data_IF_372017292154
#
_entry.id   IF_372017292154
#
_cell.length_a   1.000
_cell.length_b   1.000
_cell.length_c   1.000
_cell.angle_alpha   90.00
_cell.angle_beta   90.00
_cell.angle_gamma   90.00
#
_symmetry.space_group_name_H-M   'P 1'
#
loop_
_entity.id
_entity.type
_entity.pdbx_description
1 polymer ?
#
# COMPACT_ATOMS: atom_id res chain seq x y z
N UNK A 1 1.60 19.11 9.41
CA UNK A 1 1.78 20.76 8.84
C UNK A 1 3.56 20.67 7.85
N UNK A 2 4.57 20.14 8.29
CA UNK A 2 6.00 20.29 7.85
C UNK A 2 5.83 19.85 6.59
N UNK A 3 5.12 18.88 6.46
CA UNK A 3 4.96 17.43 4.97
C UNK A 3 4.19 18.77 4.54
N UNK A 4 2.95 19.03 4.07
CA UNK A 4 1.70 19.97 3.56
C UNK A 4 2.73 20.91 3.01
N UNK A 5 3.58 21.79 4.12
CA UNK A 5 4.10 22.87 3.62
C UNK A 5 5.28 22.59 2.53
N UNK A 6 6.09 21.38 2.82
CA UNK A 6 6.98 21.52 1.34
C UNK A 6 6.43 20.66 0.17
N UNK A 7 4.94 21.11 0.08
CA UNK A 7 4.50 20.58 -1.57
C UNK A 7 4.97 18.80 -1.50
N UNK A 8 4.91 18.66 -0.50
CA UNK A 8 4.96 17.04 -1.04
C UNK A 8 3.71 16.35 -1.15
N UNK A 9 3.40 15.67 -1.70
CA UNK A 9 2.35 14.42 -1.97
C UNK A 9 3.01 12.94 -0.85
N UNK A 10 1.91 13.15 0.40
CA UNK A 10 2.35 12.15 1.09
C UNK A 10 1.38 11.12 2.14
N UNK A 11 1.32 10.18 1.81
CA UNK A 11 0.46 8.84 2.33
C UNK A 11 1.31 8.57 3.94
N UNK A 12 0.55 8.64 4.74
CA UNK A 12 1.09 8.32 6.11
C UNK A 12 0.16 6.81 6.45
N UNK A 13 1.66 5.90 6.52
CA UNK A 13 1.18 4.39 6.90
C UNK A 13 1.07 4.42 8.06
N UNK A 14 0.13 3.23 8.81
CA UNK A 14 -0.29 2.86 10.26
C UNK A 14 -0.28 1.53 9.99
N UNK A 15 0.54 0.78 11.08
CA UNK A 15 -0.37 -0.65 11.15
C UNK A 15 -1.47 -0.55 12.11
N UNK A 16 -2.38 -0.93 12.16
CA UNK A 16 -3.64 -1.15 13.49
C UNK A 16 -3.12 -1.25 14.80
N UNK A 17 -2.29 -2.55 14.63
CA UNK A 17 -1.11 -3.09 16.26
C UNK A 17 -0.94 -1.60 17.22
N UNK A 18 0.34 -0.96 15.89
CA UNK A 18 1.25 0.60 16.46
C UNK A 18 -0.07 1.51 16.58
N UNK A 19 -1.70 1.55 16.58
CA UNK A 19 -2.20 2.52 16.76
C UNK A 19 -3.06 1.79 18.34
N UNK A 20 -2.59 1.08 18.79
CA UNK A 20 -3.57 0.08 19.81
C UNK A 20 -4.34 -0.68 19.92
N UNK A 21 -4.58 -1.29 18.41
CA UNK A 21 -6.09 -2.35 18.18
C UNK A 21 -5.73 -3.28 19.23
N UNK A 22 -4.37 -4.09 19.39
CA UNK A 22 -4.19 -5.13 20.58
C UNK A 22 -4.26 -4.77 21.95
N UNK A 23 -4.37 -3.28 22.18
CA UNK A 23 -5.21 -3.00 23.80
C UNK A 23 -6.82 -2.83 23.60
N UNK A 24 -6.87 -2.03 22.60
CA UNK A 24 -8.56 -1.97 22.49
C UNK A 24 -8.84 -1.52 21.35
N UNK A 25 -9.75 -2.30 20.33
CA UNK A 25 -10.03 -1.99 19.03
C UNK A 25 -10.37 -0.68 18.65
N UNK A 26 -11.49 -0.04 19.86
CA UNK A 26 -11.95 1.38 20.19
C UNK A 26 -10.42 2.22 20.02
N UNK A 27 -9.42 2.27 21.12
CA UNK A 27 -8.63 2.75 20.69
C UNK A 27 -7.63 3.21 19.39
N UNK A 28 -7.64 2.03 18.83
CA UNK A 28 -7.16 1.90 17.72
C UNK A 28 -8.26 2.80 16.43
N UNK A 29 -9.04 2.77 16.57
CA UNK A 29 -10.14 3.43 16.21
C UNK A 29 -9.84 4.78 16.01
N UNK A 30 -9.92 5.57 17.44
CA UNK A 30 -9.87 7.07 18.08
C UNK A 30 -8.95 7.56 16.95
N UNK A 31 -7.81 6.69 17.19
CA UNK A 31 -6.09 7.43 16.75
C UNK A 31 -6.29 7.13 15.41
N UNK A 32 -6.67 6.24 14.55
CA UNK A 32 -6.94 6.45 13.01
C UNK A 32 -8.04 7.45 12.55
N UNK A 33 -8.57 7.79 13.49
CA UNK A 33 -9.54 8.83 12.48
C UNK A 33 -8.94 10.15 13.42
N UNK A 34 -8.61 10.69 14.28
CA UNK A 34 -7.62 11.55 14.77
C UNK A 34 -6.41 12.19 13.93
N UNK A 35 -5.97 10.54 13.47
CA UNK A 35 -4.60 10.91 12.17
C UNK A 35 -5.03 11.37 11.13
N UNK A 36 -6.20 10.77 10.63
CA UNK A 36 -7.04 11.05 9.35
C UNK A 36 -7.76 13.00 9.26
N UNK A 37 -8.21 13.01 10.64
CA UNK A 37 -8.38 14.52 10.69
C UNK A 37 -7.69 14.98 10.19
N UNK A 38 -6.10 14.72 11.51
CA UNK A 38 -4.97 15.71 11.26
C UNK A 38 -4.81 16.12 9.43
N UNK A 39 -4.25 14.76 8.87
CA UNK A 39 -3.90 14.46 7.46
C UNK A 39 -5.31 15.48 6.30
N UNK A 40 -6.47 15.58 6.59
CA UNK A 40 -7.46 16.16 5.90
C UNK A 40 -7.60 17.50 6.26
N UNK A 41 -7.14 18.18 7.26
CA UNK A 41 -6.91 19.56 7.92
C UNK A 41 -4.92 20.21 7.44
N UNK A 42 -4.29 19.16 7.47
CA UNK A 42 -2.81 19.50 6.94
C UNK A 42 -3.00 19.56 5.73
N UNK A 43 -3.92 19.18 4.60
CA UNK A 43 -4.06 18.95 3.32
C UNK A 43 -4.85 20.08 2.86
N UNK A 44 -5.72 21.35 3.75
CA UNK A 44 -6.44 22.03 3.16
C UNK A 44 -5.37 23.28 2.65
N UNK A 45 -5.51 23.48 1.30
CA UNK A 45 -5.07 24.69 1.00
C UNK A 45 -3.47 24.39 -0.22
N UNK A 46 -3.58 22.87 0.14
CA UNK A 46 -2.10 22.06 -0.67
C UNK A 46 -3.06 21.38 -1.76
N UNK A 47 -2.09 21.76 -2.95
CA UNK A 47 -3.03 20.45 -4.03
C UNK A 47 -2.34 19.45 -4.13
N UNK A 48 -2.03 18.34 -2.74
CA UNK A 48 -1.09 17.36 -2.38
C UNK A 48 -2.32 16.16 -2.20
N UNK A 49 -2.42 14.91 -2.86
CA UNK A 49 -2.69 14.17 -2.44
C UNK A 49 -2.81 13.01 -1.28
N UNK A 50 -2.78 13.63 -0.30
CA UNK A 50 -2.65 13.19 1.21
C UNK A 50 -3.57 12.42 1.99
N UNK A 51 -2.91 10.90 2.23
CA UNK A 51 -3.73 10.39 3.06
C UNK A 51 -3.02 9.61 4.27
N UNK A 52 -3.93 8.83 4.59
CA UNK A 52 -4.05 7.67 6.10
C UNK A 52 -4.19 6.36 4.87
N UNK A 53 -2.42 5.67 5.30
CA UNK A 53 -3.10 4.27 4.75
C UNK A 53 -2.99 3.35 5.70
N UNK A 54 -4.10 2.26 6.02
CA UNK A 54 -3.71 1.44 7.34
C UNK A 54 -2.91 0.41 6.23
N UNK A 55 -1.75 -0.03 7.44
CA UNK A 55 -1.53 -1.64 6.48
C UNK A 55 -1.96 -2.71 7.23
N UNK A 56 -2.12 -3.62 6.18
CA UNK A 56 -2.55 -4.70 6.65
C UNK A 56 -1.35 -6.21 7.05
N UNK A 57 -1.92 -5.90 8.69
CA UNK A 57 -0.99 -7.14 9.31
C UNK A 57 -1.37 -8.41 9.13
N UNK A 58 -1.53 -9.19 10.57
CA UNK A 58 -1.96 -10.75 10.15
C UNK A 58 -3.26 -10.87 9.59
N UNK A 59 -3.96 -12.46 9.12
CA UNK A 59 -5.30 -12.17 8.82
C UNK A 59 -5.78 -12.25 9.31
N UNK A 60 -5.89 -12.24 11.00
CA UNK A 60 -7.10 -12.02 12.13
C UNK A 60 -7.24 -11.03 12.29
N UNK A 61 -6.19 -9.65 11.60
CA UNK A 61 -7.08 -8.36 11.71
C UNK A 61 -7.39 -7.69 10.34
N UNK A 62 -7.64 -8.76 9.81
CA UNK A 62 -7.99 -8.11 8.29
C UNK A 62 -9.38 -7.40 8.10
N UNK A 63 -10.17 -8.23 9.31
CA UNK A 63 -11.92 -7.79 9.02
C UNK A 63 -11.75 -7.01 9.60
N UNK A 64 -11.29 -6.46 10.94
CA UNK A 64 -11.08 -4.78 11.58
C UNK A 64 -10.64 -3.71 10.96
N UNK A 65 -9.52 -4.14 9.52
CA UNK A 65 -8.93 -3.14 9.03
C UNK A 65 -9.93 -2.96 8.23
N UNK A 66 -10.42 -3.69 7.29
CA UNK A 66 -11.64 -3.55 6.47
C UNK A 66 -12.33 -2.53 7.17
N UNK A 67 -13.50 -2.88 8.06
CA UNK A 67 -14.27 -2.23 8.87
C UNK A 67 -13.80 -0.24 9.42
N UNK A 68 -12.35 -0.61 9.62
CA UNK A 68 -11.67 1.09 10.11
C UNK A 68 -11.91 1.71 8.69
N UNK A 69 -11.10 1.07 7.71
CA UNK A 69 -11.00 1.77 6.77
C UNK A 69 -12.76 2.13 5.72
N UNK A 70 -13.34 1.12 6.09
CA UNK A 70 -15.09 2.00 6.03
C UNK A 70 -15.50 3.10 6.69
N UNK A 71 -15.42 2.75 8.06
CA UNK A 71 -15.71 3.28 9.00
C UNK A 71 -15.22 5.34 8.67
N UNK A 72 -13.61 5.38 8.27
CA UNK A 72 -13.51 6.23 8.06
C UNK A 72 -13.33 7.01 6.68
N UNK A 73 -13.32 6.58 5.93
CA UNK A 73 -14.17 6.20 4.26
C UNK A 73 -15.59 6.97 4.02
N UNK A 74 -16.53 6.34 5.02
CA UNK A 74 -18.06 6.71 5.12
C UNK A 74 -17.96 8.25 6.20
N UNK A 75 -17.12 8.32 6.66
CA UNK A 75 -16.86 9.89 7.78
C UNK A 75 -16.35 11.13 6.51
N UNK A 76 -15.79 10.56 5.19
CA UNK A 76 -15.16 11.79 4.07
C UNK A 76 -13.99 11.96 4.31
N UNK A 77 -12.96 11.12 5.41
CA UNK A 77 -12.36 11.67 5.45
C UNK A 77 -10.54 10.56 4.39
N UNK A 78 -9.26 10.89 4.57
CA UNK A 78 -8.60 10.52 3.11
C UNK A 78 -8.01 9.35 3.82
N UNK A 79 -8.16 8.15 3.14
CA UNK A 79 -8.18 7.26 3.65
C UNK A 79 -7.73 6.05 2.40
N UNK A 80 -6.71 5.07 2.69
CA UNK A 80 -6.36 3.88 2.15
C UNK A 80 -6.45 2.28 2.99
N UNK A 81 -6.36 1.36 2.36
CA UNK A 81 -6.08 0.33 2.81
C UNK A 81 -5.54 -0.80 2.37
N UNK A 82 -4.63 -1.11 2.63
CA UNK A 82 -3.76 -1.93 1.85
C UNK A 82 -3.81 -3.66 1.83
N UNK A 83 -3.78 -4.57 1.09
CA UNK A 83 -4.46 -5.55 0.85
C UNK A 83 -3.48 -6.57 0.17
N UNK A 84 -3.08 -7.76 0.63
CA UNK A 84 -2.08 -8.75 0.41
C UNK A 84 -2.97 -9.81 -0.79
N UNK A 85 -1.98 -10.27 -1.35
CA UNK A 85 -1.95 -10.83 -2.66
C UNK A 85 -1.83 -12.39 -1.92
N UNK A 86 -0.95 -12.51 -1.19
CA UNK A 86 -0.88 -14.37 -0.56
C UNK A 86 -1.95 -14.67 0.36
N UNK A 87 -3.28 -14.17 0.10
CA UNK A 87 -4.69 -14.25 1.27
C UNK A 87 -5.34 -14.67 0.16
N UNK A 88 -5.85 -15.52 0.20
CA UNK A 88 -6.94 -16.75 -0.74
C UNK A 88 -8.29 -15.44 -0.62
N UNK A 89 -8.53 -14.58 -0.25
CA UNK A 89 -9.74 -14.05 0.71
C UNK A 89 -9.59 -12.45 -0.03
N UNK A 90 -8.42 -12.29 -0.16
CA UNK A 90 -8.26 -10.84 -1.22
C UNK A 90 -8.82 -10.41 -2.24
N UNK A 91 -9.77 -11.88 -3.30
CA UNK A 91 -10.16 -11.57 -4.29
C UNK A 91 -11.15 -11.16 -3.85
N UNK A 92 -12.35 -11.23 -2.99
CA UNK A 92 -13.63 -11.40 -2.10
C UNK A 92 -13.52 -9.82 -2.00
N UNK A 93 -11.98 -9.48 -0.97
CA UNK A 93 -12.09 -8.16 -0.63
C UNK A 93 -11.92 -7.29 -1.42
N UNK A 94 -10.86 -7.36 -2.46
CA UNK A 94 -11.21 -6.58 -3.72
C UNK A 94 -12.43 -6.20 -4.50
N UNK A 95 -12.67 -7.41 -5.03
CA UNK A 95 -14.38 -7.19 -5.62
C UNK A 95 -15.19 -6.12 -4.81
N UNK A 96 -15.33 -6.25 -3.14
CA UNK A 96 -15.78 -5.75 -2.35
C UNK A 96 -15.94 -3.79 -3.00
N UNK A 97 -14.22 -3.51 -2.66
CA UNK A 97 -13.70 -2.34 -2.76
C UNK A 97 -13.46 -1.72 -4.11
N UNK A 98 -13.54 -1.91 -5.00
CA UNK A 98 -13.38 -1.63 -6.61
C UNK A 98 -14.82 -1.51 -6.70
N UNK A 99 -15.98 -1.32 -5.97
CA UNK A 99 -17.37 -0.80 -6.28
C UNK A 99 -17.42 0.02 -5.32
N UNK A 100 -16.52 0.66 -5.28
CA UNK A 100 -16.04 2.12 -4.16
C UNK A 100 -15.86 2.89 -4.69
N UNK A 101 -15.96 4.02 -4.09
CA UNK A 101 -14.35 5.21 -4.26
C UNK A 101 -13.37 5.14 -3.36
N UNK A 102 -12.34 4.08 -3.62
CA UNK A 102 -11.31 3.90 -2.08
C UNK A 102 -10.46 3.37 -3.03
N UNK A 103 -9.10 3.91 -2.39
CA UNK A 103 -7.63 3.34 -2.76
C UNK A 103 -7.18 2.09 -2.28
N UNK A 104 -6.48 1.87 -2.77
CA UNK A 104 -6.46 0.39 -2.30
C UNK A 104 -4.45 0.04 -2.85
N UNK A 105 -3.76 0.08 -1.66
CA UNK A 105 -2.48 -0.69 -1.83
C UNK A 105 -2.81 -1.93 -1.96
N UNK A 106 -1.95 -2.65 -2.96
CA UNK A 106 -1.99 -4.05 -3.26
C UNK A 106 -0.11 -4.69 -3.25
N UNK A 107 -0.04 -5.38 -2.01
CA UNK A 107 1.18 -5.75 -1.92
C UNK A 107 1.15 -7.36 -2.14
N UNK A 108 2.36 -7.96 -1.79
CA UNK A 108 2.39 -9.63 -1.95
C UNK A 108 1.82 -10.03 -0.73
N UNK A 109 2.07 -9.34 0.53
CA UNK A 109 2.18 -9.49 1.83
C UNK A 109 3.52 -10.56 2.55
N UNK A 110 3.44 -10.77 4.08
CA UNK A 110 4.63 -10.90 4.36
C UNK A 110 4.59 -11.52 5.67
N UNK A 111 3.12 -12.05 6.13
CA UNK A 111 3.19 -12.36 7.08
C UNK A 111 2.75 -14.27 6.96
N UNK A 112 2.97 -14.85 8.09
CA UNK A 112 3.32 -16.46 7.57
C UNK A 112 1.77 -16.99 7.92
N UNK A 113 0.80 -17.29 6.95
CA UNK A 113 -0.54 -18.55 7.48
C UNK A 113 -0.63 -19.53 6.84
N UNK A 114 -1.55 -20.50 7.32
CA UNK A 114 -1.55 -21.59 6.54
C UNK A 114 -2.36 -21.94 5.28
N UNK A 115 -1.84 -22.68 4.53
CA UNK A 115 -2.56 -23.43 3.15
C UNK A 115 -3.56 -23.24 2.92
N UNK A 116 -4.38 -23.56 3.85
CA UNK A 116 -6.01 -22.82 3.98
C UNK A 116 -6.35 -21.72 3.68
N UNK A 117 -6.05 -21.06 4.27
CA UNK A 117 -5.97 -19.41 3.62
C UNK A 117 -5.18 -18.55 2.94
N UNK A 118 -3.83 -19.41 2.57
CA UNK A 118 -3.38 -18.27 1.83
C UNK A 118 -2.44 -19.13 0.51
N UNK A 119 -2.05 -18.72 0.06
CA UNK A 119 -0.84 -19.11 -1.36
C UNK A 119 0.14 -19.01 -0.40
N UNK A 120 0.75 -20.28 -0.42
CA UNK A 120 2.46 -20.85 -0.16
C UNK A 120 3.47 -20.77 -1.05
N UNK A 121 3.47 -20.88 -2.34
CA UNK A 121 4.36 -20.79 -3.24
C UNK A 121 4.63 -19.52 -4.15
N UNK A 122 5.40 -18.88 -4.86
CA UNK A 122 5.83 -17.54 -5.28
C UNK A 122 4.88 -17.89 -6.26
N UNK A 123 5.07 -18.81 -7.29
CA UNK A 123 4.11 -18.70 -8.28
C UNK A 123 2.84 -18.67 -8.32
N UNK A 124 2.01 -19.02 -6.78
CA UNK A 124 0.54 -18.67 -6.71
C UNK A 124 0.17 -17.88 -6.15
N UNK A 125 1.58 -17.01 -5.21
CA UNK A 125 1.61 -15.68 -5.16
C UNK A 125 1.31 -14.32 -6.25
N UNK A 126 2.27 -14.69 -7.30
CA UNK A 126 2.23 -14.43 -8.16
C UNK A 126 1.04 -14.65 -9.12
N UNK A 127 0.54 -15.23 -9.78
CA UNK A 127 -0.42 -15.38 -10.60
C UNK A 127 -1.75 -14.73 -9.48
N UNK A 128 -2.41 -14.52 -8.41
CA UNK A 128 -3.19 -13.97 -7.70
C UNK A 128 -2.89 -12.30 -8.22
N UNK A 129 -1.80 -12.34 -8.09
CA UNK A 129 -1.72 -10.85 -8.14
C UNK A 129 -1.54 -9.76 -9.20
N UNK A 130 -1.46 -10.86 -10.12
CA UNK A 130 -1.63 -10.75 -11.96
C UNK A 130 -3.95 -10.45 -11.49
N UNK A 131 -4.06 -11.90 -11.30
CA UNK A 131 -6.07 -11.72 -11.20
C UNK A 131 -6.19 -10.30 -10.05
N UNK A 132 -5.65 -9.84 -8.93
CA UNK A 132 -6.04 -9.01 -8.40
C UNK A 132 -5.81 -7.86 -8.97
N UNK A 133 -5.03 -7.71 -10.29
CA UNK A 133 -4.08 -6.18 -10.45
C UNK A 133 -5.33 -6.36 -11.73
N UNK A 134 -5.85 -7.12 -12.15
CA UNK A 134 -7.15 -7.42 -13.41
C UNK A 134 -8.45 -6.52 -13.05
N UNK A 135 -8.95 -6.95 -11.41
CA UNK A 135 -9.74 -6.42 -10.88
C UNK A 135 -9.75 -5.11 -10.34
N UNK A 136 -8.42 -4.75 -10.60
CA UNK A 136 -8.05 -3.30 -10.37
C UNK A 136 -8.34 -2.21 -11.14
N UNK A 137 -7.66 -2.61 -12.29
CA UNK A 137 -7.92 -1.64 -13.38
C UNK A 137 -9.18 -2.13 -14.62
N UNK A 138 -10.18 -3.31 -14.14
CA UNK A 138 -11.49 -3.27 -14.38
C UNK A 138 -12.43 -2.08 -14.92
N UNK A 139 -13.10 -2.09 -15.75
CA UNK A 139 -13.86 -0.74 -15.88
C UNK A 139 -14.93 -0.18 -14.81
N UNK A 140 -15.60 -1.94 -14.00
CA UNK A 140 -16.36 -1.20 -12.76
C UNK A 140 -14.99 -0.34 -11.72
N UNK A 141 -13.61 -0.92 -11.71
CA UNK A 141 -12.95 -0.12 -10.55
C UNK A 141 -12.61 1.46 -11.28
N UNK A 142 -13.12 1.57 -12.53
CA UNK A 142 -12.71 2.54 -12.97
C UNK A 142 -13.66 4.11 -13.03
N UNK A 143 -15.19 3.19 -12.92
CA UNK A 143 -16.45 4.11 -13.15
C UNK A 143 -16.58 4.40 -11.59
N UNK A 144 -16.43 3.89 -10.83
CA UNK A 144 -16.25 3.94 -9.60
C UNK A 144 -15.69 5.23 -8.83
N UNK A 145 -14.67 5.50 -8.97
CA UNK A 145 -13.13 6.48 -9.21
C UNK A 145 -11.90 5.49 -7.82
N UNK A 146 -12.33 4.55 -8.33
CA UNK A 146 -11.04 3.33 -7.40
C UNK A 146 -9.94 4.36 -7.95
N UNK A 147 -9.08 3.46 -6.78
CA UNK A 147 -7.53 4.23 -7.37
C UNK A 147 -6.44 3.17 -6.75
N UNK A 148 -5.97 2.61 -7.77
CA UNK A 148 -4.92 1.57 -7.90
C UNK A 148 -3.55 1.47 -6.92
N UNK A 149 -3.25 1.27 -5.77
CA UNK A 149 -1.93 1.50 -5.70
C UNK A 149 -1.14 -0.15 -5.93
N UNK A 150 0.07 -0.04 -6.83
CA UNK A 150 0.78 -1.53 -6.89
C UNK A 150 1.88 -1.27 -6.46
N UNK A 151 2.06 -2.07 -4.82
CA UNK A 151 2.77 -1.78 -4.00
C UNK A 151 4.19 -3.12 -4.42
N UNK A 152 5.24 -3.49 -5.29
CA UNK A 152 5.48 -4.44 -5.72
C UNK A 152 7.08 -3.73 -6.18
N UNK A 153 8.20 -4.49 -5.99
CA UNK A 153 9.37 -4.65 -6.71
C UNK A 153 9.83 -5.90 -7.81
N UNK A 154 8.81 -6.11 -8.62
CA UNK A 154 8.86 -7.34 -9.25
C UNK A 154 8.88 -6.53 -10.71
N UNK A 155 9.21 -6.35 -11.38
CA UNK A 155 8.92 -5.57 -12.61
C UNK A 155 8.24 -6.30 -13.67
N UNK A 156 8.23 -7.63 -13.93
CA UNK A 156 6.98 -8.22 -14.49
C UNK A 156 5.73 -7.98 -13.95
N UNK A 157 5.39 -7.69 -13.02
CA UNK A 157 4.25 -7.15 -12.06
C UNK A 157 3.69 -5.69 -12.48
N UNK A 158 4.59 -4.82 -12.29
CA UNK A 158 4.60 -3.55 -12.88
C UNK A 158 4.36 -3.53 -14.04
N UNK A 159 5.21 -3.84 -15.22
CA UNK A 159 5.04 -4.05 -16.56
C UNK A 159 3.52 -4.79 -16.82
N UNK A 160 3.01 -5.68 -15.91
CA UNK A 160 1.72 -6.32 -16.39
C UNK A 160 0.78 -5.25 -16.14
N UNK A 161 0.70 -4.23 -14.84
CA UNK A 161 -0.24 -3.66 -14.58
C UNK A 161 0.04 -2.11 -15.37
N UNK A 162 0.80 -1.42 -15.73
CA UNK A 162 1.10 -0.84 -16.51
C UNK A 162 0.10 -1.16 -18.28
N UNK A 163 0.56 -2.07 -18.64
CA UNK A 163 -0.47 -2.66 -19.82
C UNK A 163 -1.70 -2.85 -19.83
N UNK A 164 -2.60 -3.56 -18.39
CA UNK A 164 -3.68 -4.06 -18.25
C UNK A 164 -3.89 -2.38 -17.45
N UNK A 165 -3.72 -1.13 -16.90
CA UNK A 165 -3.82 0.42 -17.19
C UNK A 165 -4.32 0.71 -18.41
N UNK A 166 -2.70 0.82 -19.78
CA UNK A 166 -2.88 1.17 -20.83
C UNK A 166 -4.17 0.35 -21.46
N UNK A 167 -4.70 -1.34 -21.73
CA UNK A 167 -5.19 -1.47 -22.28
C UNK A 167 -6.59 -0.99 -22.03
N UNK A 168 -7.18 -1.00 -20.94
CA UNK A 168 -8.48 -0.24 -19.65
C UNK A 168 -8.62 1.26 -20.11
N UNK A 169 -7.45 1.70 -20.43
CA UNK A 169 -8.06 3.31 -20.71
C UNK A 169 -7.41 4.16 -19.63
N UNK A 170 -6.82 3.64 -18.29
CA UNK A 170 -6.32 4.18 -17.56
C UNK A 170 -5.49 5.45 -17.89
N UNK A 171 -5.44 6.80 -17.44
CA UNK A 171 -4.25 7.64 -17.30
C UNK A 171 -2.77 7.31 -16.68
N UNK A 172 -1.79 7.39 -17.53
CA UNK A 172 -0.38 6.60 -16.67
C UNK A 172 0.24 8.41 -15.89
N UNK A 173 0.69 8.08 -14.54
CA UNK A 173 1.08 8.86 -13.81
C UNK A 173 -0.24 9.77 -12.75
N UNK A 174 -2.00 9.63 -13.42
CA UNK A 174 -2.75 10.11 -12.51
C UNK A 174 -3.83 9.16 -11.92
N UNK A 175 -4.23 8.18 -12.63
CA UNK A 175 -5.33 7.33 -12.25
C UNK A 175 -4.82 5.90 -11.30
N UNK A 176 -3.27 6.10 -11.47
CA UNK A 176 -2.75 4.96 -10.34
C UNK A 176 -1.81 5.45 -9.89
N UNK A 177 -0.65 4.29 -9.57
CA UNK A 177 0.77 4.43 -8.72
C UNK A 177 1.09 3.34 -8.33
N UNK A 178 2.77 3.29 -8.42
CA UNK A 178 3.49 2.33 -8.01
C UNK A 178 3.75 2.81 -6.83
N UNK A 179 4.04 1.95 -5.93
CA UNK A 179 4.90 2.20 -4.33
C UNK A 179 5.80 1.27 -4.50
N UNK A 180 6.91 1.85 -4.22
CA UNK A 180 8.43 1.07 -3.97
C UNK A 180 9.25 1.39 -2.78
N UNK A 181 9.54 0.28 -1.66
CA UNK A 181 10.59 0.54 -0.81
C UNK A 181 11.80 1.23 -1.11
N UNK A 182 11.96 2.99 -0.51
CA UNK A 182 13.32 3.37 -0.21
C UNK A 182 14.66 2.64 -0.18
N UNK A 183 15.69 3.10 -1.16
CA UNK A 183 16.84 2.11 -1.14
C UNK A 183 16.57 0.20 -1.80
N UNK A 184 15.75 0.38 -2.31
CA UNK A 184 15.71 -1.05 -2.61
C UNK A 184 15.14 -0.69 -4.21
N UNK A 185 15.89 -1.27 -5.45
CA UNK A 185 15.83 -1.28 -6.68
C UNK A 185 15.21 0.08 -7.21
N UNK A 186 16.38 1.22 -6.76
CA UNK A 186 16.09 2.75 -7.00
C UNK A 186 16.11 2.62 -8.89
N UNK A 187 17.11 1.98 -9.30
CA UNK A 187 16.75 1.69 -10.97
C UNK A 187 15.84 1.75 -11.28
N UNK A 188 14.62 0.73 -10.99
CA UNK A 188 13.42 0.43 -11.64
C UNK A 188 12.33 1.44 -10.86
N UNK A 189 12.67 2.30 -9.68
CA UNK A 189 11.75 3.35 -9.40
C UNK A 189 12.56 4.50 -10.49
N UNK A 190 13.46 4.66 -10.61
CA UNK A 190 14.01 5.98 -11.82
C UNK A 190 13.38 5.60 -13.44
N UNK A 191 13.38 4.22 -13.49
CA UNK A 191 13.27 3.73 -14.68
C UNK A 191 11.53 4.23 -15.30
N UNK A 192 10.10 3.79 -14.33
CA UNK A 192 9.45 3.79 -14.04
C UNK A 192 8.88 5.15 -13.94
N UNK A 193 9.67 5.62 -13.44
CA UNK A 193 9.18 7.67 -12.91
C UNK A 193 9.66 8.25 -14.60
N UNK A 194 10.79 7.58 -15.32
CA UNK A 194 11.13 8.45 -16.39
C UNK A 194 10.32 7.81 -17.30
N UNK A 195 9.56 7.05 -17.14
CA UNK A 195 8.61 6.61 -18.35
C UNK A 195 7.27 6.96 -18.54
N UNK A 196 7.23 8.24 -17.37
CA UNK A 196 5.64 8.71 -16.96
C UNK A 196 4.73 8.38 -15.96
N UNK A 197 5.43 6.80 -15.07
CA UNK A 197 4.62 6.45 -14.60
C UNK A 197 4.82 7.18 -12.90
N UNK A 198 3.77 6.98 -12.11
CA UNK A 198 4.03 7.88 -11.01
C UNK A 198 4.54 6.99 -9.70
N UNK A 199 5.32 7.05 -9.02
CA UNK A 199 6.05 6.50 -8.10
C UNK A 199 6.44 7.18 -6.74
N UNK A 200 5.65 6.44 -6.16
CA UNK A 200 5.84 6.85 -4.58
C UNK A 200 6.53 5.67 -3.66
N UNK A 201 7.93 6.46 -3.02
CA UNK A 201 8.72 5.58 -2.09
C UNK A 201 8.33 5.69 -0.90
N UNK A 202 8.00 4.29 -0.33
CA UNK A 202 7.84 3.98 1.32
C UNK A 202 8.85 3.98 2.09
N UNK A 203 8.91 4.94 2.66
CA UNK A 203 10.32 5.32 3.81
C UNK A 203 9.89 5.66 5.24
N UNK A 204 10.14 3.97 5.42
CA UNK A 204 9.96 3.21 6.98
C UNK A 204 10.53 4.62 7.82
N UNK A 205 9.95 5.35 9.11
CA UNK A 205 9.95 6.08 9.98
C UNK A 205 9.85 5.96 11.26
N UNK A 206 10.34 6.58 12.38
CA UNK A 206 10.30 6.02 14.10
C UNK A 206 11.62 5.57 14.71
N UNK A 207 11.80 5.36 15.75
CA UNK A 207 13.26 4.63 16.58
C UNK A 207 13.27 3.17 16.10
N UNK A 208 12.12 2.74 16.02
CA UNK A 208 11.92 0.84 15.69
C UNK A 208 11.99 0.50 14.71
N UNK A 209 13.02 1.18 13.63
CA UNK A 209 13.34 0.84 12.31
C UNK A 209 14.01 -0.79 12.34
N UNK A 210 14.73 -1.18 13.21
CA UNK A 210 15.43 -2.32 13.39
C UNK A 210 14.70 -3.47 13.18
N UNK A 211 13.12 -4.07 14.16
CA UNK A 211 12.54 -5.11 13.54
C UNK A 211 11.86 -5.10 11.90
N UNK A 212 11.54 -3.97 11.23
CA UNK A 212 11.31 -3.90 10.03
C UNK A 212 12.52 -3.79 9.25
N UNK A 213 13.55 -3.51 9.37
CA UNK A 213 15.01 -3.62 8.37
C UNK A 213 14.88 -5.56 8.30
N UNK A 214 15.05 -5.81 9.21
CA UNK A 214 15.71 -7.38 9.89
C UNK A 214 14.38 -8.26 8.70
N UNK A 215 13.04 -7.86 9.04
CA UNK A 215 12.41 -9.04 7.57
C UNK A 215 12.86 -8.46 6.62
N UNK A 216 12.91 -7.30 6.42
CA UNK A 216 13.98 -7.17 4.72
C UNK A 216 14.70 -8.30 4.39
N UNK A 217 15.76 -7.99 5.01
CA UNK A 217 16.88 -8.69 5.20
C UNK A 217 16.37 -10.53 5.04
N UNK A 218 15.35 -11.02 5.92
CA UNK A 218 15.08 -11.87 6.05
C UNK A 218 14.56 -12.59 4.73
N UNK A 219 13.67 -12.01 3.94
CA UNK A 219 12.96 -11.64 2.50
C UNK A 219 13.90 -12.13 1.33
N UNK A 220 14.94 -11.24 1.63
CA UNK A 220 15.87 -11.16 0.33
C UNK A 220 17.74 -10.58 1.19
N UNK A 221 18.30 -11.79 1.17
CA UNK A 221 19.49 -11.68 2.08
C UNK A 221 20.49 -10.88 1.34
N UNK A 222 19.99 -10.47 0.04
CA UNK A 222 20.98 -9.00 -0.90
C UNK A 222 20.74 -7.69 -0.50
N UNK A 223 19.22 -8.10 0.24
CA UNK A 223 19.20 -6.18 1.12
C UNK A 223 19.92 -6.23 2.41
N UNK A 224 20.42 -6.97 2.88
CA UNK A 224 21.71 -7.13 3.80
C UNK A 224 22.92 -6.26 3.63
N UNK A 225 23.34 -6.46 1.90
CA UNK A 225 24.09 -5.47 1.74
C UNK A 225 24.20 -4.53 1.41
N UNK A 226 22.70 -4.38 1.23
CA UNK A 226 22.81 -2.58 0.95
C UNK A 226 22.46 -1.93 1.92
N UNK A 227 21.84 -2.08 3.33
CA UNK A 227 21.50 -1.87 4.52
C UNK A 227 23.10 -1.56 5.44
N UNK A 228 24.23 -2.78 5.27
CA UNK A 228 25.46 -2.18 5.27
C UNK A 228 25.73 -1.42 4.42
N UNK A 229 26.04 -1.31 3.32
CA UNK A 229 26.37 0.38 2.72
C UNK A 229 25.73 1.10 3.36
N UNK A 230 24.52 1.41 3.55
CA UNK A 230 23.83 2.79 3.86
C UNK A 230 24.52 2.73 5.56
N UNK A 231 24.63 1.63 6.45
CA UNK A 231 25.71 2.26 7.61
C UNK A 231 26.98 2.72 7.78
N UNK A 232 27.46 2.31 6.19
CA UNK A 232 28.93 2.94 6.51
C UNK A 232 29.24 4.13 5.62
N UNK A 233 28.31 4.16 4.91
CA UNK A 233 28.18 5.90 3.91
C UNK A 233 27.87 7.07 4.56
N UNK A 234 27.11 7.12 6.22
CA UNK A 234 26.92 7.95 7.16
C UNK A 234 27.50 8.58 7.64
#
# INVERSE_FOLDING_TARGET
MALGEAGLDVHVSVDPTQIGHQIDPEMARQNAFRIAEAIASASQGHDGNHMLILDMEDQEVTDATLALHNDIRAAGLPVAVTLQAYLKRTANDMKSLVTLDATVRLVKGAFVAGSDVAYTTRREVKSNSRDLIDLMFSNEAKTTGFKPVIATHDDELQQYASQRAEAQGWVKGVDYEFEMLLGVRSELAELQASNGERVRLYMPFGSDWWPHAMRRIGENPANGMLLARSLVSG
#
